data_IF_205683656575
#
_entry.id   IF_205683656575
#
_cell.length_a   1.000
_cell.length_b   1.000
_cell.length_c   1.000
_cell.angle_alpha   90.00
_cell.angle_beta   90.00
_cell.angle_gamma   90.00
#
_symmetry.space_group_name_H-M   'P 1'
#
loop_
_entity.id
_entity.type
_entity.pdbx_description
1 polymer ?
#
# COMPACT_ATOMS: atom_id res chain seq x y z
N UNK A 1 52.13 38.77 -4.11
CA UNK A 1 50.68 38.54 -4.02
C UNK A 1 50.49 37.80 -4.83
N UNK A 2 48.91 37.13 -4.63
CA UNK A 2 48.53 35.60 -5.18
C UNK A 2 49.15 34.55 -4.82
N UNK A 3 48.81 33.60 -3.76
CA UNK A 3 47.60 33.26 -3.55
C UNK A 3 47.27 31.72 -4.01
N UNK A 4 46.45 31.02 -3.52
CA UNK A 4 46.25 29.32 -4.36
C UNK A 4 46.93 28.46 -3.88
N UNK A 5 46.72 27.86 -2.56
CA UNK A 5 46.04 27.31 -1.78
C UNK A 5 44.96 26.30 -2.65
N UNK A 6 45.61 24.92 -2.94
CA UNK A 6 44.55 23.79 -2.99
C UNK A 6 45.54 22.56 -2.55
N UNK A 7 44.54 22.20 -1.33
CA UNK A 7 45.04 20.96 -0.45
C UNK A 7 44.27 19.90 -0.98
N UNK A 8 44.67 19.30 -1.97
CA UNK A 8 44.31 17.82 -2.41
C UNK A 8 44.08 16.63 -1.31
N UNK A 9 43.31 16.90 -0.53
CA UNK A 9 42.98 15.46 0.29
C UNK A 9 42.20 14.55 -0.14
N UNK A 10 43.04 13.50 -0.85
CA UNK A 10 42.40 12.32 -1.71
C UNK A 10 41.12 11.40 -0.46
N UNK A 11 40.19 11.88 -0.34
CA UNK A 11 38.71 10.48 0.52
C UNK A 11 38.22 10.04 -0.67
N UNK A 12 38.61 8.69 -1.20
CA UNK A 12 37.94 8.02 -1.37
C UNK A 12 36.68 7.67 -0.28
N UNK A 13 35.55 7.40 -0.47
CA UNK A 13 34.48 6.69 0.20
C UNK A 13 33.16 6.30 -0.84
N UNK A 14 33.64 5.42 -1.58
CA UNK A 14 31.86 5.14 -2.16
C UNK A 14 30.72 4.52 -1.17
N UNK A 15 29.75 4.40 -2.20
CA UNK A 15 28.46 3.53 -1.77
C UNK A 15 27.40 4.49 -0.48
N UNK A 16 26.75 5.08 -0.80
CA UNK A 16 25.07 5.75 -0.19
C UNK A 16 24.75 5.80 -1.09
N UNK A 17 23.67 5.61 -2.08
CA UNK A 17 22.57 6.52 -2.35
C UNK A 17 21.48 5.69 -1.57
N UNK A 18 21.13 6.32 -0.38
CA UNK A 18 19.92 5.67 0.81
C UNK A 18 18.90 6.16 -0.16
N UNK A 19 18.31 4.98 -1.03
CA UNK A 19 17.02 5.14 -1.66
C UNK A 19 15.59 5.30 -0.54
N UNK A 20 15.46 6.65 -0.38
CA UNK A 20 14.47 7.18 0.42
C UNK A 20 13.22 6.16 -0.15
N UNK A 21 12.45 5.40 0.55
CA UNK A 21 11.41 4.30 0.50
C UNK A 21 10.22 6.00 1.10
N UNK A 22 9.38 6.00 0.48
CA UNK A 22 8.41 7.11 0.44
C UNK A 22 7.25 5.51 1.39
N UNK A 23 7.47 5.18 2.93
CA UNK A 23 6.50 4.64 3.36
C UNK A 23 5.20 5.61 3.63
N UNK A 24 3.92 5.76 2.84
CA UNK A 24 3.09 6.23 3.08
C UNK A 24 2.05 5.51 4.29
N UNK A 25 2.58 5.84 5.40
CA UNK A 25 1.42 6.05 7.33
C UNK A 25 1.19 6.42 6.70
N UNK A 26 -0.38 6.43 6.12
CA UNK A 26 -1.77 6.91 6.46
C UNK A 26 -2.09 6.77 7.93
N UNK A 27 -1.51 8.32 8.64
CA UNK A 27 -2.38 8.58 9.88
C UNK A 27 -3.30 7.86 9.76
N UNK A 28 -3.47 6.71 10.52
CA UNK A 28 -5.31 6.24 11.19
C UNK A 28 -5.40 7.71 12.22
N UNK A 29 -5.91 8.50 11.79
CA UNK A 29 -6.35 9.39 13.05
C UNK A 29 -7.56 8.86 13.70
N UNK A 30 -7.39 7.36 14.62
CA UNK A 30 -8.44 6.73 14.84
C UNK A 30 -9.03 7.60 16.09
N UNK A 31 -10.03 8.43 16.03
CA UNK A 31 -11.10 8.41 16.83
C UNK A 31 -11.28 7.63 17.81
N UNK A 32 -10.72 7.72 18.64
CA UNK A 32 -11.49 6.49 20.29
C UNK A 32 -13.29 6.86 19.97
N UNK A 33 -13.51 5.87 19.36
CA UNK A 33 -14.75 5.62 20.00
C UNK A 33 -14.84 4.44 20.35
N UNK A 34 -15.45 4.13 21.75
CA UNK A 34 -15.51 3.69 22.41
C UNK A 34 -16.54 2.28 22.30
N UNK A 35 -15.85 1.30 21.98
CA UNK A 35 -16.35 0.10 22.48
C UNK A 35 -17.65 -0.37 22.60
N UNK A 36 -17.74 -1.01 21.45
CA UNK A 36 -19.01 -2.06 20.91
C UNK A 36 -18.33 -3.07 20.74
N UNK A 37 -18.67 -3.84 21.39
CA UNK A 37 -18.00 -5.55 21.49
C UNK A 37 -18.88 -5.88 20.25
N UNK A 38 -18.37 -5.82 19.44
CA UNK A 38 -18.77 -6.27 17.72
C UNK A 38 -17.87 -7.55 17.62
N UNK A 39 -18.42 -8.40 17.16
CA UNK A 39 -17.61 -9.19 16.55
C UNK A 39 -16.76 -8.99 14.92
N UNK A 40 -16.14 -7.94 14.97
CA UNK A 40 -15.49 -7.04 13.88
C UNK A 40 -14.95 -8.36 12.87
N UNK A 41 -15.48 -8.72 11.96
CA UNK A 41 -14.48 -9.25 10.88
C UNK A 41 -13.95 -8.18 10.71
N UNK A 42 -12.52 -8.31 10.53
CA UNK A 42 -11.05 -7.41 9.70
C UNK A 42 -11.81 -7.19 8.44
N UNK A 43 -12.62 -5.43 8.70
CA UNK A 43 -13.10 -4.59 7.47
C UNK A 43 -11.85 -4.94 6.29
N UNK A 44 -12.11 -5.48 5.15
CA UNK A 44 -11.23 -5.41 4.27
C UNK A 44 -11.73 -3.97 3.38
N UNK A 45 -12.47 -2.81 3.04
CA UNK A 45 -12.79 -1.38 2.70
C UNK A 45 -11.28 -0.80 3.08
N UNK A 46 -10.80 0.42 1.67
CA UNK A 46 -9.80 0.67 1.93
C UNK A 46 -8.25 0.45 1.57
N UNK A 47 -8.50 -1.52 1.94
CA UNK A 47 -6.85 -1.42 1.48
C UNK A 47 -6.44 -1.88 0.18
N UNK A 48 -5.54 -1.62 -0.22
CA UNK A 48 -5.21 -1.53 -1.48
C UNK A 48 -4.85 -3.27 -1.92
N UNK A 49 -4.77 -3.24 -3.55
CA UNK A 49 -4.71 -4.40 -3.74
C UNK A 49 -3.50 -5.55 -3.03
N UNK A 50 -2.56 -4.80 -3.05
CA UNK A 50 -1.21 -5.65 -2.21
C UNK A 50 -1.45 -5.95 -0.96
N UNK A 51 -2.36 -4.89 -0.11
CA UNK A 51 -2.39 -5.43 1.03
C UNK A 51 -3.41 -6.68 1.62
N UNK A 52 -4.68 -6.97 0.16
CA UNK A 52 -5.41 -7.78 0.23
C UNK A 52 -4.67 -8.83 -0.93
N UNK A 53 -3.93 -8.62 -1.18
CA UNK A 53 -3.10 -10.01 -1.72
C UNK A 53 -1.97 -10.79 -0.64
N UNK A 54 -1.24 -9.62 0.51
CA UNK A 54 -0.45 -10.41 1.50
C UNK A 54 -1.85 -11.10 2.40
N UNK A 55 -2.79 -10.49 2.66
CA UNK A 55 -3.43 -10.79 3.61
C UNK A 55 -4.72 -12.28 3.51
N UNK A 56 -5.06 -12.47 1.92
CA UNK A 56 -5.49 -13.69 1.34
C UNK A 56 -4.61 -14.59 0.20
N UNK A 57 -3.58 -13.76 0.34
CA UNK A 57 -2.81 -14.62 -0.93
C UNK A 57 -2.77 -14.03 -2.67
N UNK A 58 -2.99 -14.79 -3.42
CA UNK A 58 -3.15 -14.68 -4.74
C UNK A 58 -4.67 -14.85 -4.73
N UNK A 59 -5.53 -14.05 -6.10
CA UNK A 59 -6.84 -14.39 -6.00
C UNK A 59 -6.92 -15.50 -6.96
N UNK A 60 -8.00 -16.56 -7.16
CA UNK A 60 -8.47 -17.64 -7.81
C UNK A 60 -8.51 -17.01 -9.47
N UNK A 61 -9.31 -15.98 -9.35
CA UNK A 61 -9.31 -15.00 -10.79
C UNK A 61 -9.03 -13.61 -10.39
N UNK A 62 -8.49 -12.96 -11.32
CA UNK A 62 -8.02 -11.44 -11.26
C UNK A 62 -9.29 -11.07 -12.54
N UNK A 63 -10.62 -10.33 -12.33
CA UNK A 63 -11.26 -9.78 -13.67
C UNK A 63 -10.80 -8.80 -13.87
N UNK A 64 -10.49 -7.85 -15.26
CA UNK A 64 -10.20 -6.71 -15.73
C UNK A 64 -10.76 -5.62 -15.23
N UNK A 65 -10.83 -4.73 -14.74
CA UNK A 65 -11.44 -3.05 -14.72
C UNK A 65 -12.75 -3.04 -15.99
N UNK A 66 -13.27 -2.96 -15.53
CA UNK A 66 -14.84 -2.00 -16.54
C UNK A 66 -15.02 -1.07 -15.83
N UNK A 67 -15.61 -0.17 -17.62
CA UNK A 67 -16.18 1.48 -16.67
C UNK A 67 -15.69 2.31 -16.13
N UNK A 68 -16.15 3.79 -15.76
CA UNK A 68 -16.03 4.95 -15.27
C UNK A 68 -16.84 5.32 -14.27
N UNK A 69 -15.89 5.22 -13.18
CA UNK A 69 -14.66 4.95 -12.18
C UNK A 69 -14.19 3.54 -12.59
N UNK A 70 -12.82 2.84 -13.13
CA UNK A 70 -13.08 1.41 -12.94
C UNK A 70 -13.00 0.70 -12.06
N UNK A 71 -14.00 -0.42 -12.41
CA UNK A 71 -14.28 -1.39 -11.03
C UNK A 71 -13.00 -2.30 -11.68
N UNK A 72 -12.32 -3.11 -10.72
CA UNK A 72 -11.22 -4.85 -10.99
C UNK A 72 -12.46 -5.67 -9.71
N UNK A 73 -12.21 -6.79 -10.33
CA UNK A 73 -12.78 -8.13 -9.47
C UNK A 73 -11.57 -9.09 -9.36
N UNK A 74 -11.68 -9.28 -7.83
CA UNK A 74 -11.10 -10.18 -7.55
C UNK A 74 -11.76 -11.45 -6.75
N UNK A 75 -11.55 -12.85 -7.20
CA UNK A 75 -12.33 -14.01 -6.74
C UNK A 75 -11.51 -15.01 -6.19
N UNK A 76 -12.21 -15.12 -4.63
CA UNK A 76 -11.53 -16.49 -3.69
C UNK A 76 -12.78 -17.09 -3.70
N UNK A 77 -11.86 -18.26 -3.41
CA UNK A 77 -12.97 -19.42 -2.89
C UNK A 77 -14.22 -18.99 -1.80
N UNK A 78 -13.78 -18.25 -1.09
CA UNK A 78 -15.05 -17.96 -0.18
C UNK A 78 -15.45 -16.26 -0.22
N UNK A 79 -15.26 -15.88 -1.24
CA UNK A 79 -15.20 -13.97 -1.14
C UNK A 79 -14.99 -13.32 -2.24
N UNK A 80 -15.44 -12.52 -2.53
CA UNK A 80 -15.19 -11.33 -4.08
C UNK A 80 -14.72 -10.36 -3.38
N UNK A 81 -13.50 -9.51 -4.12
CA UNK A 81 -13.17 -8.49 -3.39
C UNK A 81 -13.35 -7.38 -4.60
N UNK A 82 -13.87 -6.04 -4.55
CA UNK A 82 -13.92 -4.94 -5.66
C UNK A 82 -13.04 -3.97 -5.26
N UNK A 83 -12.12 -3.26 -6.24
CA UNK A 83 -11.41 -2.22 -6.40
C UNK A 83 -12.00 -1.34 -6.95
N UNK A 84 -11.85 -0.05 -6.90
CA UNK A 84 -11.84 0.95 -7.70
C UNK A 84 -10.35 1.61 -7.61
N UNK A 85 -9.85 1.83 -9.08
CA UNK A 85 -8.36 1.72 -8.88
C UNK A 85 -7.62 0.46 -8.25
N UNK A 86 -6.47 1.00 -7.07
CA UNK A 86 -5.73 -0.08 -6.29
C UNK A 86 -6.76 -0.52 -5.14
N UNK A 87 -8.11 0.45 -4.72
CA UNK A 87 -8.26 0.44 -3.14
C UNK A 87 -9.83 -0.34 -3.27
N UNK A 88 -9.99 -1.10 -2.36
CA UNK A 88 -11.07 -1.81 -1.94
C UNK A 88 -12.15 -0.92 -1.65
N UNK A 89 -13.17 -1.09 -2.36
CA UNK A 89 -14.63 -0.29 -2.37
C UNK A 89 -15.51 -1.72 -1.67
N UNK A 90 -15.32 -2.48 -1.66
CA UNK A 90 -16.38 -3.66 -1.52
C UNK A 90 -15.90 -5.42 -1.35
N UNK A 91 -16.52 -6.15 -0.43
CA UNK A 91 -16.73 -7.40 0.13
C UNK A 91 -17.19 -8.24 -0.29
N UNK A 92 -17.89 -9.44 -0.84
CA UNK A 92 -18.87 -10.12 -0.95
C UNK A 92 -18.36 -11.43 -0.21
N UNK A 93 -18.79 -12.34 0.72
CA UNK A 93 -18.78 -13.59 1.20
C UNK A 93 -20.02 -14.38 0.48
N UNK A 94 -19.50 -15.91 -0.23
CA UNK A 94 -20.75 -16.71 -0.58
C UNK A 94 -20.45 -17.66 0.13
#
# INVERSE_FOLDING_TARGET
MKSFLNVLIGCGLAIGMTQVQAEELTTFKEGKVALVDLNLKPTLSGKTMTEIESMLGTPDRKIPAVGQPPITRWQYANQTVYFEMDRVIHSVQH
#
